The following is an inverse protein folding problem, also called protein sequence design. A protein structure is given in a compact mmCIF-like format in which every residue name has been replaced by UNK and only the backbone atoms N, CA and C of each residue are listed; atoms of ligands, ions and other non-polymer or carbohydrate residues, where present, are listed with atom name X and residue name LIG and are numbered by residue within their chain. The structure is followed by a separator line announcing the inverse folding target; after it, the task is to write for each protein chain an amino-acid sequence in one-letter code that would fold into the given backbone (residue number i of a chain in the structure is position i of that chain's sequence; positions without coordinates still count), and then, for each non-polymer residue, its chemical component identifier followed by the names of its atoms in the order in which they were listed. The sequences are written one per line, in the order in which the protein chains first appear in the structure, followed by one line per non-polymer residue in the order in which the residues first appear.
data_IF_889718428493
#
_entry.id   IF_889718428493
#
_cell.length_a   1.000
_cell.length_b   1.000
_cell.length_c   1.000
_cell.angle_alpha   90.00
_cell.angle_beta   90.00
_cell.angle_gamma   90.00
#
_symmetry.space_group_name_H-M   'P 1'
#
loop_
_entity.id
_entity.type
_entity.pdbx_description
1 polymer ?
#
# COMPACT_ATOMS: atom_id res chain seq x y z
N UNK A 1 5.28 -12.27 -47.47
CA UNK A 1 5.11 -11.27 -47.90
C UNK A 1 4.16 -10.43 -47.78
N UNK A 2 5.13 -8.88 -47.08
CA UNK A 2 3.95 -7.53 -46.67
C UNK A 2 3.48 -7.17 -47.82
N UNK A 3 2.40 -7.23 -47.75
CA UNK A 3 1.87 -6.43 -49.21
C UNK A 3 1.22 -4.89 -48.57
N UNK A 4 1.87 -4.02 -49.74
CA UNK A 4 1.34 -2.34 -49.52
C UNK A 4 -0.29 -2.45 -49.79
N UNK A 5 -0.39 -2.68 -48.56
CA UNK A 5 -2.33 -2.69 -48.65
C UNK A 5 -2.81 -1.72 -48.62
N UNK A 6 -4.22 -1.17 -49.50
CA UNK A 6 -4.79 0.10 -49.08
C UNK A 6 -5.31 0.08 -48.17
N UNK A 7 -5.57 1.11 -47.34
CA UNK A 7 -6.12 1.34 -45.93
C UNK A 7 -7.88 0.80 -46.32
N UNK A 8 -8.24 -0.02 -45.31
CA UNK A 8 -9.61 -0.21 -45.07
C UNK A 8 -10.25 0.07 -43.93
N UNK A 9 -11.60 0.30 -43.74
CA UNK A 9 -12.35 0.77 -42.55
C UNK A 9 -12.30 -0.60 -41.48
N UNK A 10 -12.45 -1.65 -41.77
CA UNK A 10 -12.23 -3.08 -41.11
C UNK A 10 -11.01 -2.81 -40.03
N UNK A 11 -10.01 -2.30 -40.67
CA UNK A 11 -8.71 -2.26 -39.97
C UNK A 11 -8.34 -1.06 -38.85
N UNK A 12 -9.51 -0.10 -38.72
CA UNK A 12 -9.57 0.48 -37.82
C UNK A 12 -10.19 0.46 -36.59
N UNK A 13 -11.20 -0.90 -36.24
CA UNK A 13 -10.85 -2.25 -35.22
C UNK A 13 -10.66 -2.37 -34.57
N UNK A 14 -9.86 -3.76 -35.75
CA UNK A 14 -9.16 -4.42 -35.20
C UNK A 14 -8.11 -3.55 -34.86
N UNK A 15 -7.44 -2.69 -35.19
CA UNK A 15 -6.56 -1.69 -34.24
C UNK A 15 -6.84 -1.45 -33.22
N UNK A 16 -7.82 -1.00 -32.68
CA UNK A 16 -8.51 -0.74 -31.28
C UNK A 16 -8.48 -1.83 -30.24
N UNK A 17 -8.87 -2.82 -31.25
CA UNK A 17 -9.19 -4.28 -30.29
C UNK A 17 -7.36 -4.79 -29.82
N UNK A 18 -6.52 -4.81 -30.86
CA UNK A 18 -5.72 -5.47 -30.58
C UNK A 18 -5.04 -4.13 -29.91
N UNK A 19 -4.99 -3.17 -29.76
CA UNK A 19 -4.32 -2.20 -29.15
C UNK A 19 -4.73 -2.40 -27.48
N UNK A 20 -6.38 -2.65 -27.28
CA UNK A 20 -6.93 -2.89 -26.10
C UNK A 20 -6.02 -4.07 -25.55
N UNK A 21 -6.24 -4.60 -26.10
CA UNK A 21 -5.21 -6.26 -25.46
C UNK A 21 -3.84 -6.57 -25.10
N UNK A 22 -3.44 -4.94 -25.64
CA UNK A 22 -1.89 -4.59 -25.28
C UNK A 22 -1.04 -4.75 -25.98
N UNK A 23 -1.50 -5.29 -26.81
CA UNK A 23 -0.77 -5.84 -28.50
C UNK A 23 0.36 -4.64 -28.86
N UNK A 24 1.54 -5.09 -29.32
CA UNK A 24 2.80 -4.13 -29.96
C UNK A 24 2.63 -3.73 -31.18
N UNK A 25 2.95 -2.46 -32.07
CA UNK A 25 2.51 -2.08 -32.86
C UNK A 25 3.20 -2.73 -34.28
N UNK A 26 4.53 -4.05 -33.54
CA UNK A 26 4.70 -5.09 -34.43
C UNK A 26 3.69 -6.27 -34.94
N UNK A 27 3.12 -7.09 -33.63
CA UNK A 27 1.92 -7.52 -33.70
C UNK A 27 0.82 -6.97 -34.16
N UNK A 28 0.51 -5.88 -34.12
CA UNK A 28 -0.54 -5.25 -35.02
C UNK A 28 -0.49 -5.40 -36.29
N UNK A 29 0.47 -5.26 -36.85
CA UNK A 29 1.25 -4.62 -38.31
C UNK A 29 1.22 -6.37 -38.67
N UNK A 30 1.34 -7.37 -38.15
CA UNK A 30 2.02 -8.78 -38.47
C UNK A 30 0.59 -9.37 -38.80
N UNK A 31 -0.86 -9.28 -37.55
CA UNK A 31 -1.49 -9.75 -37.54
C UNK A 31 -2.90 -9.06 -38.28
N UNK A 32 -2.17 -7.94 -39.51
CA UNK A 32 -3.19 -7.24 -40.16
C UNK A 32 -2.38 -7.72 -42.09
N UNK A 33 -1.24 -8.30 -42.04
CA UNK A 33 -0.52 -8.66 -42.95
C UNK A 33 -0.05 -7.65 -43.39
N UNK A 34 0.11 -6.37 -42.75
CA UNK A 34 1.22 -4.80 -42.90
C UNK A 34 1.92 -4.35 -42.52
N UNK A 35 3.27 -4.21 -42.93
CA UNK A 35 4.67 -3.88 -42.53
C UNK A 35 4.58 -2.57 -41.25
N UNK A 36 5.30 -2.52 -40.59
CA UNK A 36 5.37 -1.84 -39.37
C UNK A 36 5.25 0.02 -40.21
N UNK A 37 6.44 0.27 -41.32
CA UNK A 37 6.10 1.49 -41.84
C UNK A 37 4.34 1.93 -42.37
N UNK A 38 3.74 0.84 -42.76
CA UNK A 38 2.74 1.22 -43.48
C UNK A 38 1.64 1.46 -42.70
N UNK A 39 1.76 1.09 -40.83
CA UNK A 39 0.91 1.61 -39.71
C UNK A 39 1.45 2.68 -39.40
N UNK A 40 2.41 3.11 -39.70
CA UNK A 40 3.58 4.11 -38.97
C UNK A 40 2.87 5.31 -40.00
N UNK A 41 2.63 5.39 -41.56
CA UNK A 41 2.10 6.25 -42.13
C UNK A 41 0.99 6.00 -41.62
N UNK A 42 -0.56 5.43 -41.37
CA UNK A 42 -1.91 5.48 -40.81
C UNK A 42 -1.82 6.03 -40.07
N UNK A 43 -0.72 5.86 -38.98
CA UNK A 43 -1.42 6.98 -37.58
C UNK A 43 -0.89 8.11 -37.88
N UNK A 44 -0.09 8.78 -38.99
CA UNK A 44 -0.06 10.15 -39.04
C UNK A 44 -0.76 10.68 -40.16
N UNK A 45 -1.46 9.63 -41.05
CA UNK A 45 -2.11 10.36 -42.19
C UNK A 45 -3.58 10.22 -41.77
N UNK A 46 -3.86 9.34 -40.95
CA UNK A 46 -5.36 8.88 -40.28
C UNK A 46 -5.65 9.38 -38.68
N UNK A 47 -6.38 10.29 -38.55
CA UNK A 47 -6.36 10.75 -37.20
C UNK A 47 -7.51 9.17 -36.60
N UNK A 48 -8.65 9.12 -37.31
CA UNK A 48 -8.92 8.24 -36.75
C UNK A 48 -7.95 6.74 -36.00
N UNK A 49 -7.23 6.66 -36.92
CA UNK A 49 -6.15 5.48 -36.45
C UNK A 49 -5.38 5.72 -35.26
N UNK A 50 -5.03 7.25 -35.03
CA UNK A 50 -4.16 7.20 -33.86
C UNK A 50 -5.08 7.35 -32.79
N UNK A 51 -6.10 7.63 -32.63
CA UNK A 51 -7.08 7.81 -31.99
C UNK A 51 -7.65 6.70 -31.66
N UNK A 52 -7.77 5.22 -32.27
CA UNK A 52 -7.55 3.91 -31.63
C UNK A 52 -6.61 3.43 -31.35
N UNK A 53 -5.56 3.99 -32.10
CA UNK A 53 -4.31 3.49 -30.79
C UNK A 53 -4.04 4.01 -29.60
N UNK A 54 -4.27 5.24 -29.52
CA UNK A 54 -4.32 6.28 -28.16
C UNK A 54 -5.32 5.56 -27.18
N UNK A 55 -6.31 5.54 -27.85
CA UNK A 55 -7.95 5.03 -26.75
C UNK A 55 -7.71 3.91 -26.46
N UNK A 56 -7.33 2.52 -27.60
CA UNK A 56 -7.20 1.04 -27.31
C UNK A 56 -5.89 0.91 -26.24
N UNK A 57 -4.80 1.77 -26.11
CA UNK A 57 -3.51 1.70 -25.94
C UNK A 57 -3.71 2.24 -24.23
N UNK A 58 -4.58 3.02 -23.81
CA UNK A 58 -4.96 3.97 -22.87
C UNK A 58 -6.16 2.88 -22.19
N UNK A 59 -5.93 2.35 -20.94
CA UNK A 59 -6.66 1.36 -19.92
C UNK A 59 -8.06 2.24 -20.03
N UNK A 60 -9.33 1.86 -20.42
CA UNK A 60 -10.78 2.19 -20.20
C UNK A 60 -10.43 2.94 -18.06
N UNK A 61 -10.23 3.90 -18.16
CA UNK A 61 -10.43 4.13 -17.14
C UNK A 61 -12.12 4.04 -16.49
N UNK A 62 -12.41 2.89 -15.88
CA UNK A 62 -13.13 2.09 -15.55
C UNK A 62 -14.62 3.50 -15.19
N UNK A 63 -15.15 3.59 -16.17
CA UNK A 63 -16.20 4.85 -16.31
C UNK A 63 -17.56 4.56 -14.79
N UNK A 64 -17.25 3.64 -14.19
CA UNK A 64 -18.00 3.38 -12.86
C UNK A 64 -17.02 3.49 -11.51
N UNK A 65 -15.72 3.87 -11.53
CA UNK A 65 -14.94 4.32 -9.98
C UNK A 65 -15.21 5.69 -10.55
N UNK A 66 -15.76 6.20 -9.61
CA UNK A 66 -15.19 7.97 -8.77
C UNK A 66 -13.75 7.54 -8.42
N UNK A 67 -13.10 8.27 -8.51
CA UNK A 67 -11.59 7.89 -7.18
C UNK A 67 -12.22 8.26 -6.07
N UNK A 68 -11.87 7.41 -5.49
CA UNK A 68 -12.36 7.64 -3.48
C UNK A 68 -11.34 9.47 -3.16
N UNK A 69 -10.53 10.05 -3.97
CA UNK A 69 -10.46 11.00 -3.80
C UNK A 69 -11.58 11.95 -4.29
N UNK A 70 -12.08 11.79 -5.78
CA UNK A 70 -13.08 12.56 -6.47
C UNK A 70 -14.76 12.35 -5.65
N UNK A 71 -14.84 11.37 -5.19
CA UNK A 71 -15.75 10.95 -3.98
C UNK A 71 -15.82 11.49 -2.88
N UNK A 72 -14.43 11.57 -1.96
CA UNK A 72 -14.15 12.18 -0.81
C UNK A 72 -14.58 13.84 -1.30
N UNK A 73 -13.84 14.65 -2.34
CA UNK A 73 -14.33 15.84 -2.79
C UNK A 73 -15.59 16.29 -2.95
N UNK A 74 -16.24 15.25 -3.78
CA UNK A 74 -18.02 15.88 -4.07
C UNK A 74 -18.53 16.12 -3.25
N UNK A 75 -18.19 15.25 -1.60
CA UNK A 75 -18.98 15.36 -0.33
C UNK A 75 -18.10 16.48 0.75
N UNK A 76 -17.26 17.04 0.15
CA UNK A 76 -17.07 18.42 0.82
C UNK A 76 -18.41 19.51 0.58
N UNK A 77 -18.05 20.29 1.85
CA UNK A 77 -18.92 21.50 1.85
C UNK A 77 -18.72 22.30 0.55
N UNK A 78 -19.78 23.22 -0.31
CA UNK A 78 -19.19 24.33 -0.93
C UNK A 78 -18.03 25.11 -0.73
N UNK A 79 -17.80 25.90 0.82
CA UNK A 79 -16.87 26.24 1.13
C UNK A 79 -15.52 26.19 0.74
N UNK A 80 -15.65 24.87 1.67
CA UNK A 80 -14.60 24.03 1.78
C UNK A 80 -13.85 23.68 0.31
N UNK A 81 -14.90 23.29 -0.68
CA UNK A 81 -14.59 23.26 -1.85
C UNK A 81 -13.96 24.56 -2.53
N UNK A 82 -14.33 25.26 -2.18
CA UNK A 82 -13.42 26.88 -3.27
C UNK A 82 -12.22 27.08 -1.94
N UNK A 83 -12.15 26.86 -1.50
CA UNK A 83 -11.41 27.21 -0.45
C UNK A 83 -10.24 26.22 -0.64
N UNK A 84 -10.24 24.78 -1.07
CA UNK A 84 -9.07 23.61 -1.60
C UNK A 84 -9.15 24.18 -2.63
N UNK A 85 -9.86 24.27 -3.78
CA UNK A 85 -9.15 24.77 -4.98
C UNK A 85 -8.38 25.85 -4.97
N UNK A 86 -8.69 26.54 -3.91
CA UNK A 86 -7.72 28.24 -3.75
C UNK A 86 -6.68 27.92 -3.23
N UNK A 87 -6.50 26.55 -2.28
CA UNK A 87 -4.80 26.41 -1.55
C UNK A 87 -4.40 25.60 -2.77
N UNK A 88 -4.75 25.06 -3.74
CA UNK A 88 -4.42 24.29 -4.71
C UNK A 88 -3.37 24.84 -5.41
N UNK A 89 -4.41 26.23 -6.25
CA UNK A 89 -3.59 27.21 -6.85
C UNK A 89 -2.62 28.24 -6.06
N UNK A 90 -2.61 28.41 -4.73
CA UNK A 90 -1.52 29.14 -4.15
C UNK A 90 -0.18 27.95 -4.03
N UNK A 91 -0.46 26.95 -3.62
CA UNK A 91 0.85 26.12 -4.27
C UNK A 91 2.12 26.39 -4.55
N UNK A 92 1.36 26.69 -5.55
CA UNK A 92 2.49 26.83 -7.01
C UNK A 92 2.53 28.31 -7.22
N UNK A 93 2.68 29.26 -6.35
CA UNK A 93 3.12 30.90 -6.63
C UNK A 93 4.49 30.37 -5.24
N UNK A 94 4.99 31.55 -6.12
CA UNK A 94 6.34 31.95 -5.18
C UNK A 94 6.07 31.90 -3.48
N UNK A 95 4.77 32.75 -3.14
CA UNK A 95 4.58 32.99 -1.72
C UNK A 95 3.51 32.24 -1.47
N UNK A 96 3.12 31.27 -1.76
CA UNK A 96 2.24 30.48 -1.55
C UNK A 96 1.97 30.35 -0.18
N UNK A 97 3.05 29.97 0.51
CA UNK A 97 2.67 29.81 2.28
C UNK A 97 1.34 30.75 2.87
N UNK A 98 2.25 32.09 2.59
CA UNK A 98 2.01 33.32 3.39
C UNK A 98 0.87 33.40 3.20
N UNK A 99 0.24 33.14 1.46
CA UNK A 99 -1.67 33.20 1.09
C UNK A 99 -2.00 32.48 1.66
N UNK A 100 -1.57 31.05 1.59
CA UNK A 100 -2.21 29.69 2.49
C UNK A 100 -2.21 30.13 4.09
N UNK A 101 -1.59 31.00 4.54
CA UNK A 101 -1.47 31.10 5.80
C UNK A 101 -2.68 32.19 6.06
N UNK A 102 -2.76 33.41 5.14
CA UNK A 102 -3.80 34.30 4.99
C UNK A 102 -5.49 33.88 4.80
N UNK A 103 -5.63 33.03 4.56
CA UNK A 103 -7.01 32.05 3.72
C UNK A 103 -7.23 31.41 5.31
N UNK A 104 -6.21 30.72 5.64
CA UNK A 104 -6.92 29.93 6.58
C UNK A 104 -6.89 30.59 8.04
N UNK A 105 -6.46 31.73 8.03
CA UNK A 105 -6.42 32.66 9.52
C UNK A 105 -8.06 32.74 10.03
N UNK A 106 -8.92 33.19 8.97
CA UNK A 106 -10.12 33.26 9.36
C UNK A 106 -11.25 31.80 9.55
N UNK A 107 -10.18 30.96 9.24
CA UNK A 107 -10.76 29.43 9.15
C UNK A 107 -10.58 28.75 10.50
N UNK A 108 -11.88 28.14 11.07
CA UNK A 108 -11.64 27.51 12.79
C UNK A 108 -11.19 26.37 12.62
N UNK A 109 -10.99 25.97 13.37
CA UNK A 109 -9.71 24.89 13.81
C UNK A 109 -10.33 23.57 13.20
N UNK A 110 -12.02 23.42 12.95
CA UNK A 110 -12.31 22.48 12.26
C UNK A 110 -12.49 22.28 11.41
N UNK A 111 -11.92 23.22 10.80
CA UNK A 111 -12.24 23.39 9.07
C UNK A 111 -10.80 23.20 8.51
N UNK A 112 -9.99 23.49 9.48
CA UNK A 112 -8.24 23.53 9.08
C UNK A 112 -8.34 21.65 9.33
N UNK A 113 -8.83 20.83 10.18
CA UNK A 113 -9.18 19.50 10.57
C UNK A 113 -9.36 19.00 9.18
N UNK A 114 -10.34 19.33 8.58
CA UNK A 114 -11.34 18.60 7.40
C UNK A 114 -10.42 18.48 6.35
N UNK A 115 -9.52 20.09 5.71
CA UNK A 115 -8.59 20.44 4.71
C UNK A 115 -7.42 19.42 5.22
N UNK A 116 -7.03 19.34 6.20
CA UNK A 116 -5.46 18.30 6.80
C UNK A 116 -6.33 16.82 6.54
N UNK A 117 -7.36 16.39 6.48
CA UNK A 117 -7.97 14.68 6.27
C UNK A 117 -8.01 14.75 4.93
N UNK A 118 -8.78 15.93 4.26
CA UNK A 118 -8.88 15.77 2.28
C UNK A 118 -7.53 16.09 1.67
N UNK A 119 -6.13 16.63 2.41
CA UNK A 119 -5.06 16.76 1.89
C UNK A 119 -3.87 15.45 1.93
N UNK A 120 -4.71 14.46 3.13
CA UNK A 120 -4.11 13.27 3.53
C UNK A 120 -4.32 12.06 2.59
N UNK A 121 -5.66 12.11 2.14
CA UNK A 121 -6.36 11.06 1.16
C UNK A 121 -5.71 11.63 -0.38
N UNK A 122 -5.74 12.60 -0.74
CA UNK A 122 -5.00 12.92 -1.82
C UNK A 122 -3.80 12.65 -1.77
N UNK A 123 -2.75 13.01 -1.18
CA UNK A 123 -1.31 12.82 -0.95
C UNK A 123 -0.72 11.45 -0.55
N UNK A 124 -1.80 10.38 -0.83
CA UNK A 124 -1.47 9.31 -1.01
C UNK A 124 -1.16 8.76 1.21
N UNK A 125 -2.08 9.05 2.02
CA UNK A 125 -1.52 9.09 2.90
C UNK A 125 -0.16 9.64 3.72
N UNK A 126 0.42 10.83 3.30
CA UNK A 126 1.55 11.38 3.48
C UNK A 126 1.07 12.05 4.67
N UNK A 127 1.52 11.94 5.94
CA UNK A 127 1.39 13.19 6.47
C UNK A 127 2.25 14.37 6.58
N UNK A 128 3.44 14.17 6.45
CA UNK A 128 4.83 15.32 5.74
C UNK A 128 3.75 16.53 4.75
N UNK A 129 3.30 15.84 4.05
CA UNK A 129 2.60 16.55 2.99
C UNK A 129 1.02 16.80 2.96
N UNK A 130 0.55 16.15 3.41
CA UNK A 130 -0.93 17.20 4.55
C UNK A 130 -0.42 18.35 5.31
N UNK A 131 0.73 18.14 6.00
CA UNK A 131 0.89 18.90 7.12
C UNK A 131 1.22 20.50 5.98
N UNK A 132 1.75 20.36 5.09
CA UNK A 132 2.42 21.55 3.96
C UNK A 132 0.91 21.72 3.44
N UNK A 133 0.18 21.00 3.06
CA UNK A 133 -1.13 21.71 2.95
C UNK A 133 -1.89 22.50 3.34
N UNK A 134 -2.22 21.96 4.39
CA UNK A 134 -2.60 22.51 5.56
C UNK A 134 -2.26 23.45 6.08
N UNK A 135 -1.10 24.02 5.76
CA UNK A 135 0.33 25.37 6.19
C UNK A 135 0.14 24.92 7.93
N UNK A 136 0.02 23.49 8.47
CA UNK A 136 0.46 22.99 10.12
C UNK A 136 1.58 22.48 10.22
N UNK A 137 2.10 22.73 11.34
CA UNK A 137 3.19 22.07 12.47
C UNK A 137 2.82 20.86 12.61
N UNK A 138 3.55 19.73 12.67
CA UNK A 138 3.41 17.99 13.44
C UNK A 138 3.03 18.25 14.55
N UNK A 139 3.55 19.05 15.50
CA UNK A 139 3.15 19.54 16.72
C UNK A 139 1.87 19.52 16.98
N UNK A 140 0.98 20.78 15.91
CA UNK A 140 -0.47 21.05 16.03
C UNK A 140 -0.82 19.70 15.76
N UNK A 141 -0.62 19.11 14.74
CA UNK A 141 -1.23 17.76 14.26
C UNK A 141 -1.06 16.56 15.55
N UNK A 142 -0.38 16.72 16.42
CA UNK A 142 -0.36 15.64 17.73
C UNK A 142 -0.66 16.38 18.68
N UNK A 143 -1.50 17.57 18.87
CA UNK A 143 -2.00 18.27 19.59
C UNK A 143 -3.52 17.83 19.20
N UNK A 144 -3.71 17.77 18.19
CA UNK A 144 -4.75 17.55 17.57
C UNK A 144 -5.32 15.94 17.87
N UNK A 145 -4.53 15.09 18.01
CA UNK A 145 -4.68 13.44 18.02
C UNK A 145 -4.90 13.13 19.36
N UNK A 146 -4.86 14.70 20.43
CA UNK A 146 -5.14 14.77 21.82
C UNK A 146 -7.07 14.47 22.01
N UNK A 147 -7.39 14.86 21.28
CA UNK A 147 -8.89 15.00 21.13
C UNK A 147 -9.21 13.93 20.05
N UNK A 148 -10.59 13.50 20.98
CA UNK A 148 -10.89 12.30 20.83
C UNK A 148 -11.84 12.16 19.55
N UNK A 149 -12.29 12.89 19.20
CA UNK A 149 -13.19 12.85 17.92
C UNK A 149 -12.44 13.13 16.58
N UNK A 150 -10.94 14.02 16.76
CA UNK A 150 -9.96 13.57 15.21
C UNK A 150 -9.32 12.36 15.47
N UNK A 151 -9.03 11.85 16.54
CA UNK A 151 -8.29 10.76 16.72
C UNK A 151 -9.32 9.31 15.80
N UNK A 152 -10.16 9.58 15.98
CA UNK A 152 -11.42 8.43 15.84
C UNK A 152 -10.99 8.51 14.04
N UNK A 153 -11.10 9.38 13.86
CA UNK A 153 -11.34 9.95 11.89
C UNK A 153 -9.48 9.25 11.84
N UNK A 154 -8.75 9.73 12.47
CA UNK A 154 -7.63 9.32 11.72
C UNK A 154 -7.46 7.77 11.71
N UNK A 155 -7.78 7.46 12.61
CA UNK A 155 -7.55 5.73 12.71
C UNK A 155 -8.71 5.09 11.74
N UNK A 156 -9.91 5.89 11.42
CA UNK A 156 -10.76 5.38 10.91
C UNK A 156 -9.94 5.39 9.05
N UNK A 157 -9.04 6.50 8.87
CA UNK A 157 -8.37 6.53 7.90
C UNK A 157 -7.33 5.86 7.68
N UNK A 158 -6.77 5.56 8.54
CA UNK A 158 -5.34 4.65 8.89
C UNK A 158 -6.62 3.22 8.26
N UNK A 159 -7.58 2.45 8.83
CA UNK A 159 -8.63 1.22 8.23
C UNK A 159 -8.09 1.56 6.78
N UNK A 160 -9.22 2.31 6.40
CA UNK A 160 -9.08 3.01 4.75
C UNK A 160 -8.00 2.64 3.98
N UNK A 161 -6.96 3.07 4.28
CA UNK A 161 -5.31 3.51 4.29
C UNK A 161 -5.07 1.99 4.02
N UNK A 162 -5.36 1.04 4.76
CA UNK A 162 -4.84 -0.31 4.66
C UNK A 162 -5.88 -0.95 3.51
N UNK A 163 -7.24 -0.74 3.48
CA UNK A 163 -8.03 -1.16 2.50
C UNK A 163 -7.39 -0.93 0.85
N UNK A 164 -7.16 0.30 0.79
CA UNK A 164 -6.43 1.19 -0.06
C UNK A 164 -4.88 -0.02 -1.00
N UNK A 165 -4.34 -0.45 -0.03
CA UNK A 165 -3.18 -1.27 -0.44
C UNK A 165 -3.50 -2.59 -0.56
N UNK A 166 -4.20 -3.01 0.63
CA UNK A 166 -5.01 -4.42 0.16
C UNK A 166 -5.57 -4.70 -1.27
N UNK A 167 -6.64 -3.91 -2.01
CA UNK A 167 -6.89 -3.72 -3.19
C UNK A 167 -5.96 -3.20 -4.39
N UNK A 168 -4.95 -2.52 -3.97
CA UNK A 168 -3.67 -2.37 -4.59
C UNK A 168 -3.21 -3.84 -5.23
N UNK A 169 -2.48 -4.18 -3.76
CA UNK A 169 -2.05 -5.85 -3.84
C UNK A 169 -3.28 -6.86 -5.28
N UNK A 170 -4.47 -6.81 -4.43
CA UNK A 170 -5.48 -7.56 -5.29
C UNK A 170 -5.00 -7.55 -7.04
N UNK A 171 -5.26 -6.39 -6.90
CA UNK A 171 -5.09 -5.57 -8.66
C UNK A 171 -3.90 -6.18 -9.42
N UNK A 172 -2.59 -5.93 -8.29
CA UNK A 172 -1.41 -6.47 -8.86
C UNK A 172 -1.39 -8.34 -9.01
N UNK A 173 -1.83 -8.44 -8.37
CA UNK A 173 -1.97 -10.35 -8.22
C UNK A 173 -3.06 -10.39 -10.08
N UNK A 174 -4.10 -9.62 -9.63
CA UNK A 174 -4.97 -10.30 -10.94
C UNK A 174 -3.95 -9.30 -12.48
N UNK A 175 -2.97 -8.51 -12.38
CA UNK A 175 -2.42 -8.27 -13.58
C UNK A 175 -1.60 -9.51 -13.64
N UNK A 176 -1.01 -10.29 -12.80
CA UNK A 176 0.24 -11.29 -12.86
C UNK A 176 1.14 -11.16 -12.44
N UNK A 177 2.09 -9.93 -11.85
CA UNK A 177 2.74 -9.35 -10.85
C UNK A 177 3.23 -10.87 -10.25
N UNK A 178 4.28 -11.29 -10.47
CA UNK A 178 4.93 -12.40 -9.86
C UNK A 178 5.26 -12.25 -8.37
N UNK A 179 5.91 -11.11 -7.89
CA UNK A 179 6.24 -10.99 -6.17
C UNK A 179 4.83 -11.07 -5.61
N UNK A 180 3.68 -10.03 -5.97
CA UNK A 180 2.72 -10.12 -5.39
C UNK A 180 1.96 -11.61 -5.37
N UNK A 181 1.97 -11.97 -6.15
CA UNK A 181 1.80 -13.61 -6.23
C UNK A 181 2.11 -13.88 -5.44
N UNK A 182 3.44 -14.51 -5.38
CA UNK A 182 4.16 -15.36 -4.14
C UNK A 182 4.01 -14.89 -2.79
N UNK A 183 3.89 -13.41 -2.51
CA UNK A 183 3.05 -12.75 -1.35
C UNK A 183 2.43 -13.38 -1.07
N UNK A 184 1.13 -12.81 -1.94
CA UNK A 184 0.08 -12.93 -1.26
C UNK A 184 -0.67 -14.87 -0.93
N UNK A 185 0.33 -15.22 -1.62
CA UNK A 185 0.17 -17.43 -1.35
C UNK A 185 0.88 -17.25 -0.02
N UNK A 186 1.70 -16.85 0.05
CA UNK A 186 3.02 -17.12 1.29
C UNK A 186 2.19 -16.42 2.79
N UNK A 187 1.23 -15.53 2.49
CA UNK A 187 0.62 -14.82 4.14
C UNK A 187 -0.66 -15.33 3.89
N UNK A 188 -1.54 -15.59 2.59
CA UNK A 188 -2.97 -15.67 2.77
C UNK A 188 -2.94 -17.65 2.76
N UNK A 189 -2.41 -18.20 1.80
CA UNK A 189 -2.49 -19.77 1.60
C UNK A 189 -1.50 -20.29 2.56
N UNK A 190 -1.25 -20.12 3.86
CA UNK A 190 0.00 -20.53 4.33
C UNK A 190 -0.67 -21.82 5.06
N UNK A 191 -1.92 -22.44 5.11
CA UNK A 191 -2.39 -23.23 5.55
C UNK A 191 -2.59 -24.62 3.76
N UNK A 192 -2.48 -24.02 3.49
CA UNK A 192 -2.17 -25.04 2.52
C UNK A 192 -1.06 -25.24 1.63
N UNK A 193 0.35 -24.98 2.45
CA UNK A 193 1.40 -25.36 2.62
C UNK A 193 2.59 -24.16 1.46
N UNK A 194 2.52 -23.18 1.92
CA UNK A 194 2.64 -22.11 1.11
C UNK A 194 4.04 -21.32 2.37
N UNK A 195 4.15 -21.59 3.41
CA UNK A 195 4.66 -21.76 4.72
C UNK A 195 5.62 -21.50 3.93
N UNK A 196 6.85 -20.41 4.65
CA UNK A 196 8.64 -20.64 4.06
C UNK A 196 9.18 -21.34 5.01
N UNK A 197 8.27 -21.83 6.63
CA UNK A 197 8.59 -22.35 7.74
C UNK A 197 8.76 -23.78 7.73
N UNK A 198 9.33 -24.88 7.42
CA UNK A 198 9.43 -25.90 8.08
C UNK A 198 9.48 -25.70 9.73
N UNK A 199 8.29 -26.09 9.53
CA UNK A 199 7.75 -27.07 10.90
C UNK A 199 8.14 -28.48 11.13
N UNK A 200 9.42 -28.01 11.51
CA UNK A 200 10.31 -29.75 12.02
C UNK A 200 9.72 -29.25 13.43
N UNK A 201 8.22 -29.79 13.87
CA UNK A 201 7.55 -30.69 14.85
C UNK A 201 8.72 -32.05 15.75
N UNK A 202 9.71 -31.48 16.68
CA UNK A 202 10.44 -32.74 17.57
C UNK A 202 9.21 -33.51 18.70
N UNK A 203 8.35 -34.37 17.44
CA UNK A 203 7.80 -35.32 18.52
C UNK A 203 8.54 -36.35 18.88
N UNK A 204 10.10 -35.90 19.25
CA UNK A 204 10.54 -36.84 20.08
C UNK A 204 10.64 -36.64 21.71
N UNK A 205 10.34 -37.44 22.54
CA UNK A 205 10.52 -37.32 24.03
C UNK A 205 11.96 -36.81 24.04
N UNK A 206 12.32 -35.28 24.30
CA UNK A 206 13.95 -35.11 24.14
C UNK A 206 14.31 -35.86 25.55
N UNK A 207 14.73 -36.86 25.66
CA UNK A 207 15.03 -37.75 27.28
C UNK A 207 16.38 -36.87 27.37
N UNK A 208 16.18 -35.34 28.28
CA UNK A 208 17.00 -34.67 29.07
C UNK A 208 17.13 -36.13 29.94
N UNK A 209 19.05 -36.64 29.74
CA UNK A 209 19.43 -37.62 30.98
C UNK A 209 19.75 -36.68 31.53
N UNK A 210 19.39 -36.08 32.90
CA UNK A 210 19.95 -36.02 34.20
C UNK A 210 20.78 -37.09 34.69
N UNK A 211 21.74 -37.62 33.93
CA UNK A 211 22.45 -38.26 35.33
C UNK A 211 22.29 -37.62 36.92
N UNK A 212 21.00 -38.38 37.01
CA UNK A 212 21.04 -37.49 38.49
C UNK A 212 22.31 -38.51 39.76
N UNK A 213 23.70 -37.45 39.40
CA UNK A 213 24.46 -37.93 40.61
C UNK A 213 24.25 -37.66 41.39
N UNK A 214 23.85 -38.55 42.72
CA UNK A 214 23.57 -38.21 44.16
C UNK A 214 24.77 -37.82 45.07
N UNK A 215 24.41 -36.37 45.18
CA UNK A 215 25.35 -35.61 46.01
C UNK A 215 26.18 -37.12 47.58
N UNK A 216 25.84 -37.96 47.54
CA UNK A 216 26.96 -39.04 48.26
C UNK A 216 28.10 -39.67 47.58
N UNK A 217 27.52 -39.80 46.12
CA UNK A 217 28.69 -40.44 45.02
C UNK A 217 30.05 -39.76 44.72
N UNK A 218 29.94 -37.83 44.92
CA UNK A 218 30.87 -37.18 45.20
C UNK A 218 32.04 -37.40 46.38
N UNK A 219 33.36 -38.30 45.83
CA UNK A 219 34.73 -37.35 46.62
C UNK A 219 34.60 -36.72 47.12
N UNK A 220 33.81 -35.71 48.01
CA UNK A 220 34.09 -34.34 48.29
C UNK A 220 33.75 -34.49 49.83
N UNK A 221 34.66 -33.14 50.29
CA UNK A 221 34.76 -33.34 52.02
C UNK A 221 33.16 -33.01 52.61
N UNK A 222 33.50 -33.46 53.70
CA UNK A 222 31.99 -33.35 54.64
C UNK A 222 31.34 -31.73 54.84
N UNK A 223 32.13 -31.22 54.74
CA UNK A 223 31.98 -29.26 55.17
C UNK A 223 31.50 -29.00 53.54
N UNK A 224 31.59 -29.07 52.78
CA UNK A 224 31.50 -29.09 51.52
C UNK A 224 30.24 -29.69 51.04
N UNK A 225 29.81 -30.57 51.39
CA UNK A 225 28.46 -31.32 51.53
C UNK A 225 27.21 -30.58 52.16
N UNK A 226 27.69 -30.63 53.49
CA UNK A 226 26.89 -29.44 53.92
C UNK A 226 26.44 -28.10 53.41
N UNK A 227 27.21 -27.46 53.14
CA UNK A 227 27.06 -25.91 52.76
C UNK A 227 26.22 -26.22 51.42
N UNK A 228 26.29 -27.28 50.19
CA UNK A 228 25.81 -27.70 49.42
C UNK A 228 23.98 -28.30 49.72
N UNK A 229 24.08 -29.09 50.64
CA UNK A 229 22.49 -29.20 50.98
C UNK A 229 21.70 -28.32 51.48
N UNK A 230 22.58 -27.14 52.25
CA UNK A 230 21.74 -25.56 52.94
C UNK A 230 21.24 -24.96 51.97
N UNK A 231 22.17 -24.76 51.15
CA UNK A 231 22.11 -23.76 49.75
C UNK A 231 20.74 -24.66 48.86
N UNK A 232 20.65 -25.80 48.55
CA UNK A 232 19.57 -26.82 47.87
C UNK A 232 18.12 -26.53 48.59
N UNK A 233 18.04 -26.67 50.07
CA UNK A 233 17.25 -26.25 51.00
C UNK A 233 16.60 -24.74 51.00
N UNK A 234 17.50 -23.81 50.97
CA UNK A 234 17.43 -22.67 51.06
C UNK A 234 16.83 -21.78 49.11
N UNK A 235 17.43 -22.90 48.48
CA UNK A 235 16.57 -22.68 46.72
C UNK A 235 15.15 -22.95 46.87
N UNK A 236 15.05 -24.54 47.30
CA UNK A 236 13.83 -25.08 47.45
C UNK A 236 13.08 -24.11 47.92
N UNK A 237 13.00 -23.70 49.87
CA UNK A 237 12.23 -22.75 50.23
C UNK A 237 11.91 -21.29 49.39
N UNK A 238 12.88 -20.80 48.51
CA UNK A 238 12.33 -19.68 47.82
C UNK A 238 11.60 -19.74 47.07
N UNK A 239 11.66 -21.17 45.75
CA UNK A 239 11.08 -21.68 44.87
C UNK A 239 9.16 -21.96 45.38
N UNK A 240 9.18 -22.00 46.40
CA UNK A 240 8.28 -22.55 47.38
C UNK A 240 7.24 -21.18 47.70
N UNK A 241 7.69 -20.02 48.01
CA UNK A 241 7.28 -19.04 48.30
C UNK A 241 6.74 -17.80 47.64
N UNK A 242 7.55 -18.82 46.31
CA UNK A 242 6.85 -17.75 44.45
C UNK A 242 5.34 -18.23 44.00
N UNK A 243 5.11 -19.58 44.56
CA UNK A 243 3.93 -20.17 43.97
C UNK A 243 2.57 -20.06 45.04
#
# INVERSE_FOLDING_TARGET
MATNSKYQDEFLIRIYDMARQGKTDIEISKALNITRQTLRVWTQDIDAVKDALEKGRTPLKNIQCISFRDYVYTRLSPELKELWDRLHLCEKEKNGILKIETLLKNAGVHARQHIFIYALIVNNFSVSAACRVANISRVTFHEWKKNKDFTNLVDWLHECKKDFFEDALVNLVKTGDTAATIFANKTLNRDRGYDDKQRVEFSGDVKFSHDKISLDDLDVDLETKKKLLTQIQKRKQAEHIEE
#
